data_IF_526332349716
#
_entry.id   IF_526332349716
#
_cell.length_a   1.000
_cell.length_b   1.000
_cell.length_c   1.000
_cell.angle_alpha   90.00
_cell.angle_beta   90.00
_cell.angle_gamma   90.00
#
_symmetry.space_group_name_H-M   'P 1'
#
loop_
_entity.id
_entity.type
_entity.pdbx_description
1 polymer ?
#
# COMPACT_ATOMS: atom_id res chain seq x y z
N UNK A 1 29.88 -6.02 -5.27
CA UNK A 1 28.75 -5.94 -6.02
C UNK A 1 27.38 -5.57 -4.50
N UNK A 2 27.09 -4.19 -4.84
CA UNK A 2 25.49 -3.91 -3.58
C UNK A 2 24.68 -4.74 -3.80
N UNK A 3 24.26 -5.19 -2.40
CA UNK A 3 23.18 -5.59 -2.84
C UNK A 3 21.83 -4.80 -2.03
N UNK A 4 20.90 -4.45 -3.46
CA UNK A 4 19.56 -3.46 -3.03
C UNK A 4 18.92 -4.45 -2.14
N UNK A 5 17.90 -3.14 -1.95
CA UNK A 5 16.62 -3.63 -0.74
C UNK A 5 15.38 -4.15 -1.61
N UNK A 6 15.28 -3.95 -2.76
CA UNK A 6 14.19 -4.09 -3.55
C UNK A 6 14.63 -4.83 -4.92
N UNK A 7 14.32 -6.02 -5.44
CA UNK A 7 14.81 -6.76 -6.40
C UNK A 7 13.21 -6.94 -7.19
N UNK A 8 13.07 -6.37 -8.42
CA UNK A 8 12.12 -6.65 -9.07
C UNK A 8 11.52 -7.65 -9.46
N UNK A 9 10.87 -8.06 -10.16
CA UNK A 9 10.75 -9.66 -11.64
C UNK A 9 10.14 -8.89 -12.60
N UNK A 10 11.03 -8.40 -13.25
CA UNK A 10 10.52 -7.82 -14.39
C UNK A 10 9.97 -8.81 -15.94
N UNK A 11 9.16 -8.94 -16.41
CA UNK A 11 9.40 -9.99 -17.85
C UNK A 11 10.06 -8.90 -19.18
N UNK A 12 11.45 -8.73 -19.32
CA UNK A 12 11.66 -7.13 -19.69
C UNK A 12 11.62 -7.79 -21.33
N UNK A 13 11.80 -8.85 -22.04
CA UNK A 13 10.46 -9.30 -23.47
C UNK A 13 9.50 -8.45 -23.42
N UNK A 14 8.57 -9.53 -23.03
CA UNK A 14 6.63 -9.13 -23.12
C UNK A 14 6.79 -7.47 -22.74
N UNK A 15 7.24 -7.18 -22.09
CA UNK A 15 6.72 -5.82 -21.28
C UNK A 15 7.84 -4.50 -22.99
N UNK A 16 9.04 -5.09 -23.35
CA UNK A 16 9.31 -4.09 -24.60
C UNK A 16 8.28 -4.48 -25.82
N UNK A 17 7.56 -5.86 -25.40
CA UNK A 17 6.75 -5.91 -27.39
C UNK A 17 5.80 -5.06 -27.09
N UNK A 18 4.99 -4.84 -25.66
CA UNK A 18 3.74 -4.48 -25.39
C UNK A 18 4.34 -2.54 -25.58
N UNK A 19 5.23 -2.34 -24.89
CA UNK A 19 5.86 -0.75 -24.82
C UNK A 19 5.77 -0.27 -26.82
N UNK A 20 6.77 -1.30 -27.09
CA UNK A 20 6.29 -1.19 -28.68
C UNK A 20 4.93 -1.19 -29.97
N UNK A 21 4.32 -1.39 -29.10
CA UNK A 21 2.81 -1.45 -29.41
C UNK A 21 2.01 0.01 -29.64
N UNK A 22 2.27 0.16 -27.89
CA UNK A 22 1.74 1.76 -28.19
C UNK A 22 2.13 2.77 -28.10
N UNK A 23 3.71 2.80 -28.68
CA UNK A 23 4.17 3.69 -28.94
C UNK A 23 3.97 3.82 -30.28
N UNK A 24 4.05 2.72 -31.53
CA UNK A 24 3.46 2.25 -32.92
C UNK A 24 2.18 2.89 -32.75
N UNK A 25 1.24 2.92 -32.06
CA UNK A 25 -0.04 3.48 -32.06
C UNK A 25 -0.23 5.16 -32.08
N UNK A 26 0.69 5.65 -31.49
CA UNK A 26 1.23 7.19 -31.04
C UNK A 26 0.27 7.52 -29.75
N UNK A 27 -0.81 6.97 -29.28
CA UNK A 27 -1.69 7.03 -28.00
C UNK A 27 -0.65 6.94 -26.35
N UNK A 28 0.47 7.47 -26.55
CA UNK A 28 0.93 7.28 -25.22
C UNK A 28 1.06 7.65 -24.20
N UNK A 29 -0.09 8.44 -23.85
CA UNK A 29 -1.29 8.58 -22.70
C UNK A 29 -2.41 8.03 -22.65
N UNK A 30 -3.62 8.45 -21.33
CA UNK A 30 -4.08 7.47 -21.29
C UNK A 30 -5.70 7.45 -22.37
N UNK A 31 -5.29 6.03 -22.94
CA UNK A 31 -5.96 5.72 -24.07
C UNK A 31 -6.53 4.03 -23.88
N UNK A 32 -5.87 3.37 -24.94
CA UNK A 32 -6.81 1.90 -25.19
C UNK A 32 -6.44 1.26 -23.62
N UNK A 33 -5.26 1.66 -24.15
CA UNK A 33 -4.04 0.38 -22.99
C UNK A 33 -4.50 0.27 -21.05
N UNK A 34 -4.78 1.67 -21.44
CA UNK A 34 -5.59 2.24 -19.38
C UNK A 34 -6.64 1.87 -19.79
N UNK A 35 -7.68 1.97 -20.66
CA UNK A 35 -9.11 1.22 -20.47
C UNK A 35 -8.91 -0.64 -20.10
N UNK A 36 -8.36 -0.97 -20.79
CA UNK A 36 -7.74 -2.89 -20.72
C UNK A 36 -7.10 -3.27 -19.18
N UNK A 37 -6.20 -2.35 -19.20
CA UNK A 37 -5.51 -2.28 -17.82
C UNK A 37 -6.52 -2.41 -16.97
N UNK A 38 -7.23 -1.20 -17.01
CA UNK A 38 -8.85 -0.99 -15.75
C UNK A 38 -9.42 -2.52 -15.51
N UNK A 39 -10.09 -2.78 -16.99
CA UNK A 39 -11.02 -4.01 -17.27
C UNK A 39 -9.86 -5.30 -16.58
N UNK A 40 -9.02 -5.33 -17.15
CA UNK A 40 -8.36 -6.52 -16.66
C UNK A 40 -8.48 -6.72 -14.88
N UNK A 41 -7.86 -5.50 -14.28
CA UNK A 41 -7.77 -5.65 -12.84
C UNK A 41 -9.43 -5.55 -12.14
N UNK A 42 -10.58 -5.08 -12.80
CA UNK A 42 -11.89 -5.38 -12.41
C UNK A 42 -12.02 -6.40 -12.67
N UNK A 43 -11.71 -7.80 -13.24
CA UNK A 43 -12.10 -8.88 -13.66
C UNK A 43 -11.38 -9.75 -12.58
N UNK A 44 -9.37 -9.00 -11.95
CA UNK A 44 -8.65 -10.25 -11.27
C UNK A 44 -9.69 -9.81 -9.90
N UNK A 45 -9.91 -8.74 -9.31
CA UNK A 45 -10.64 -7.92 -8.37
C UNK A 45 -11.63 -8.64 -8.13
N UNK A 46 -12.69 -8.87 -9.33
CA UNK A 46 -13.92 -8.99 -9.12
C UNK A 46 -14.87 -8.16 -8.30
N UNK A 47 -14.33 -6.78 -9.00
CA UNK A 47 -15.27 -5.45 -8.62
C UNK A 47 -15.74 -4.72 -10.26
N UNK A 48 -16.64 -3.41 -9.49
CA UNK A 48 -17.39 -3.12 -11.20
C UNK A 48 -16.35 -2.38 -11.67
N UNK A 49 -15.61 -1.41 -10.95
CA UNK A 49 -15.14 -0.38 -11.56
C UNK A 49 -13.75 -0.42 -10.58
N UNK A 50 -12.48 -0.14 -11.52
CA UNK A 50 -10.80 0.01 -11.29
C UNK A 50 -10.82 1.42 -12.01
N UNK A 51 -10.00 2.37 -11.40
CA UNK A 51 -9.57 3.57 -12.19
C UNK A 51 -8.36 3.85 -11.67
N UNK A 52 -7.54 3.71 -12.80
CA UNK A 52 -6.13 3.89 -12.74
C UNK A 52 -5.71 5.51 -12.83
N UNK A 53 -4.84 5.65 -11.94
CA UNK A 53 -4.21 7.04 -11.71
C UNK A 53 -2.93 7.14 -11.22
N UNK A 54 -2.28 8.33 -11.62
CA UNK A 54 -0.76 8.49 -11.72
C UNK A 54 0.20 8.42 -10.40
N UNK A 55 -0.54 8.08 -8.99
CA UNK A 55 -0.06 7.07 -8.12
C UNK A 55 -1.32 6.67 -7.29
N UNK A 56 -0.51 5.81 -5.90
CA UNK A 56 -1.74 5.43 -4.86
C UNK A 56 -2.04 6.65 -3.85
N UNK A 57 -0.93 7.52 -4.04
CA UNK A 57 -1.05 9.07 -3.28
C UNK A 57 -1.92 9.69 -3.79
N UNK A 58 -1.79 9.95 -5.05
CA UNK A 58 -3.21 10.64 -5.85
C UNK A 58 -4.47 10.02 -5.70
N UNK A 59 -4.44 8.81 -6.05
CA UNK A 59 -5.37 7.58 -5.66
C UNK A 59 -6.41 8.40 -4.03
N UNK A 60 -5.87 8.59 -3.03
CA UNK A 60 -5.80 8.91 -1.79
C UNK A 60 -7.18 10.25 -1.88
N UNK A 61 -6.05 11.14 -2.25
CA UNK A 61 -6.49 12.50 -2.62
C UNK A 61 -8.32 12.97 -3.51
N UNK A 62 -7.57 11.86 -4.49
CA UNK A 62 -9.03 11.50 -5.59
C UNK A 62 -10.25 11.14 -4.88
N UNK A 63 -10.03 10.37 -4.11
CA UNK A 63 -11.41 9.23 -3.48
C UNK A 63 -11.81 10.54 -2.36
N UNK A 64 -10.96 10.56 -1.86
CA UNK A 64 -11.50 12.02 -0.44
C UNK A 64 -12.09 13.08 -1.51
N UNK A 65 -11.57 13.65 -2.50
CA UNK A 65 -12.45 14.90 -2.90
C UNK A 65 -13.92 14.77 -3.93
N UNK A 66 -14.27 12.97 -4.11
CA UNK A 66 -14.56 12.64 -4.45
C UNK A 66 -16.07 12.14 -3.18
N UNK A 67 -15.66 11.67 -2.75
CA UNK A 67 -16.64 11.48 -1.22
C UNK A 67 -16.88 12.61 -0.48
N UNK A 68 -16.82 13.87 -1.20
CA UNK A 68 -17.08 15.11 -0.94
C UNK A 68 -16.51 15.92 0.60
N UNK A 69 -15.28 14.91 0.92
CA UNK A 69 -14.99 16.11 2.35
C UNK A 69 -14.70 17.08 2.36
N UNK A 70 -14.54 17.64 3.74
CA UNK A 70 -15.07 18.90 3.52
C UNK A 70 -13.25 19.45 4.99
N UNK A 71 -13.24 20.41 4.78
CA UNK A 71 -11.94 21.18 5.93
C UNK A 71 -12.56 20.64 6.93
N UNK A 72 -11.55 20.10 7.92
CA UNK A 72 -12.00 20.03 9.32
C UNK A 72 -12.87 18.59 9.69
N UNK A 73 -13.13 17.88 8.69
CA UNK A 73 -13.35 16.45 8.71
C UNK A 73 -12.57 15.35 9.13
N UNK A 74 -13.10 14.62 9.65
CA UNK A 74 -12.26 13.40 10.47
C UNK A 74 -11.80 12.57 9.66
N UNK A 75 -10.76 11.67 9.41
CA UNK A 75 -10.48 10.67 9.09
C UNK A 75 -9.52 10.06 10.00
N UNK A 76 -10.43 8.42 11.07
CA UNK A 76 -9.25 8.04 11.48
C UNK A 76 -8.57 7.08 10.93
N UNK A 77 -7.29 6.99 11.63
CA UNK A 77 -6.10 6.48 10.83
C UNK A 77 -4.91 5.57 11.75
N UNK A 78 -4.70 4.41 11.62
CA UNK A 78 -3.83 3.63 11.94
C UNK A 78 -2.64 5.10 12.68
N UNK A 79 -1.84 4.90 13.69
CA UNK A 79 -0.52 5.45 13.62
C UNK A 79 0.48 4.89 13.26
N UNK A 80 0.58 4.02 11.99
CA UNK A 80 1.54 3.59 11.08
C UNK A 80 1.09 3.54 10.25
N UNK A 81 2.27 3.60 9.14
CA UNK A 81 1.90 3.61 7.78
C UNK A 81 2.67 4.22 6.53
N UNK A 82 2.20 4.54 5.75
CA UNK A 82 3.14 5.59 4.71
C UNK A 82 2.31 6.83 4.80
N UNK A 83 3.28 7.95 4.93
CA UNK A 83 3.43 9.11 4.91
C UNK A 83 2.27 9.82 3.86
N UNK A 84 1.71 9.79 3.31
CA UNK A 84 0.77 9.71 1.82
C UNK A 84 -0.81 10.16 2.39
N UNK A 85 -1.12 9.27 3.06
CA UNK A 85 -2.67 9.76 4.06
C UNK A 85 -2.65 10.88 4.90
N UNK A 86 -1.15 11.34 5.44
CA UNK A 86 -1.53 12.20 6.26
C UNK A 86 -0.77 13.14 5.55
N UNK A 87 -0.15 13.78 4.09
CA UNK A 87 -0.04 14.40 3.26
C UNK A 87 -1.49 14.64 2.45
N UNK A 88 -2.24 13.91 2.42
CA UNK A 88 -3.54 13.83 1.85
C UNK A 88 -4.36 14.59 2.64
N UNK A 89 -4.38 14.20 4.25
CA UNK A 89 -5.14 15.09 4.69
C UNK A 89 -4.79 16.70 4.99
N UNK A 90 -3.50 16.82 5.25
CA UNK A 90 -2.96 18.05 5.11
C UNK A 90 -3.55 19.05 3.82
N UNK A 91 -3.09 18.45 2.61
CA UNK A 91 -3.89 18.96 1.38
C UNK A 91 -4.90 19.29 1.57
N UNK A 92 -5.97 18.37 1.96
CA UNK A 92 -7.32 18.37 1.87
C UNK A 92 -8.07 19.68 2.90
N UNK A 93 -7.27 20.16 3.74
CA UNK A 93 -7.65 20.51 5.09
C UNK A 93 -8.57 19.74 6.12
N UNK A 94 -8.15 18.23 6.21
CA UNK A 94 -9.17 17.31 6.85
C UNK A 94 -7.99 16.61 8.47
N UNK A 95 -8.65 16.47 9.02
CA UNK A 95 -7.97 15.97 10.53
C UNK A 95 -7.70 14.83 10.49
N UNK A 96 -6.23 14.71 10.56
CA UNK A 96 -6.51 13.06 11.17
C UNK A 96 -6.37 12.44 12.81
N UNK A 97 -7.37 11.89 12.73
CA UNK A 97 -7.34 11.06 14.38
C UNK A 97 -7.17 9.49 14.42
N UNK A 98 -5.96 10.31 14.83
CA UNK A 98 -4.39 9.22 14.98
C UNK A 98 -5.25 7.90 16.13
N UNK A 99 -5.06 6.71 15.94
CA UNK A 99 -5.11 5.64 16.64
C UNK A 99 -4.68 4.85 16.97
N UNK A 100 -4.66 4.14 18.04
CA UNK A 100 -3.27 2.90 18.10
C UNK A 100 -3.19 1.91 17.14
N UNK A 101 -2.39 1.43 16.95
CA UNK A 101 -2.33 -0.09 16.59
C UNK A 101 -2.48 -1.50 17.13
N UNK A 102 -3.33 -2.58 16.93
CA UNK A 102 -2.74 -3.73 17.61
C UNK A 102 -1.59 -4.17 18.13
N UNK A 103 -1.57 -4.51 19.72
CA UNK A 103 -0.15 -5.01 20.03
C UNK A 103 0.31 -5.80 19.93
N UNK A 104 0.07 -6.84 18.82
CA UNK A 104 0.86 -8.06 18.26
C UNK A 104 0.88 -7.94 16.52
N UNK A 105 0.53 -7.20 16.26
CA UNK A 105 -0.13 -6.68 14.50
C UNK A 105 -0.07 -5.20 14.38
N UNK A 106 0.76 -4.39 13.59
CA UNK A 106 0.83 -3.05 13.32
C UNK A 106 -0.37 -2.84 11.83
N UNK A 107 -1.61 -3.20 12.45
CA UNK A 107 -2.69 -3.13 12.12
C UNK A 107 -3.63 -2.23 12.90
N UNK A 108 -4.33 -1.06 12.12
CA UNK A 108 -5.62 -0.46 13.06
C UNK A 108 -6.47 -1.79 13.82
N UNK A 109 -6.29 -0.83 15.57
CA UNK A 109 -6.99 -1.60 16.54
C UNK A 109 -8.16 -1.07 16.27
N UNK A 110 -9.24 -2.24 16.48
CA UNK A 110 -10.66 -2.46 16.14
C UNK A 110 -11.63 -1.24 17.18
N UNK A 111 -10.59 -2.19 18.37
CA UNK A 111 -11.15 -1.55 19.62
C UNK A 111 -10.92 -0.32 19.90
N UNK A 112 -10.27 0.37 19.14
CA UNK A 112 -9.75 1.43 19.22
C UNK A 112 -11.31 3.16 18.05
N UNK A 113 -11.51 2.21 17.36
CA UNK A 113 -12.33 2.68 16.18
C UNK A 113 -13.61 3.63 16.73
N UNK A 114 -14.20 3.12 17.71
CA UNK A 114 -15.12 3.35 18.25
C UNK A 114 -14.85 4.76 19.14
N UNK A 115 -13.72 4.12 20.49
CA UNK A 115 -14.06 5.55 21.17
C UNK A 115 -13.05 6.73 20.11
N UNK A 116 -13.05 6.90 19.27
CA UNK A 116 -12.55 7.87 18.38
C UNK A 116 -13.53 8.25 17.30
N UNK A 117 -14.28 7.94 17.56
CA UNK A 117 -15.89 8.20 16.47
C UNK A 117 -16.50 9.36 16.96
N UNK A 118 -16.37 10.77 15.92
CA UNK A 118 -17.00 12.41 16.40
C UNK A 118 -17.89 12.50 15.51
N UNK A 119 -19.02 13.48 15.67
CA UNK A 119 -19.67 14.12 14.50
C UNK A 119 -19.18 14.34 13.27
N UNK A 120 -18.21 14.87 13.76
CA UNK A 120 -16.92 15.21 12.47
C UNK A 120 -16.03 14.08 11.96
N UNK A 121 -16.15 12.82 12.63
CA UNK A 121 -15.69 11.20 11.68
C UNK A 121 -16.54 11.63 10.54
N UNK A 122 -15.70 11.27 9.20
CA UNK A 122 -15.88 10.93 8.20
C UNK A 122 -15.81 9.80 7.51
N UNK A 123 -14.35 9.36 7.65
CA UNK A 123 -13.76 8.21 6.93
C UNK A 123 -13.07 7.54 7.71
N UNK A 124 -13.15 5.96 8.11
CA UNK A 124 -12.11 4.87 8.65
C UNK A 124 -11.20 4.64 7.62
N UNK A 125 -9.69 4.28 7.81
CA UNK A 125 -9.06 4.09 6.84
C UNK A 125 -8.03 3.38 7.43
N UNK A 126 -8.45 2.15 7.56
CA UNK A 126 -7.52 0.85 7.67
C UNK A 126 -6.40 0.52 6.69
N UNK A 127 -5.14 0.45 7.48
CA UNK A 127 -3.87 -0.20 6.37
C UNK A 127 -3.52 -1.21 6.04
N UNK A 128 -3.54 -1.94 5.19
CA UNK A 128 -3.28 -3.49 5.21
C UNK A 128 -2.06 -3.27 5.45
N UNK A 129 -0.89 -3.16 6.45
CA UNK A 129 0.87 -2.95 6.42
C UNK A 129 1.27 -4.36 6.25
N UNK A 130 2.30 -4.07 5.20
CA UNK A 130 2.90 -5.49 4.32
C UNK A 130 2.19 -6.60 4.13
N UNK A 131 1.11 -6.58 3.18
CA UNK A 131 0.05 -7.45 3.20
C UNK A 131 -0.25 -8.46 4.25
N UNK A 132 -0.60 -7.38 5.42
CA UNK A 132 -1.72 -8.16 6.70
C UNK A 132 -3.31 -8.34 6.35
N UNK A 133 -3.76 -9.01 6.82
CA UNK A 133 -5.37 -9.34 6.87
C UNK A 133 -5.86 -8.24 8.05
N UNK A 134 -6.73 -7.51 8.19
CA UNK A 134 -7.33 -7.50 9.11
C UNK A 134 -9.17 -7.77 9.11
N UNK A 135 -9.54 -7.73 10.11
CA UNK A 135 -10.83 -8.37 10.14
C UNK A 135 -12.10 -7.02 9.49
N UNK A 136 -12.27 -6.71 8.90
CA UNK A 136 -12.68 -5.71 8.29
C UNK A 136 -13.85 -5.78 7.87
N UNK A 137 -14.64 -7.03 7.94
CA UNK A 137 -16.19 -7.16 8.23
C UNK A 137 -16.51 -6.82 9.59
N UNK A 138 -15.78 -6.38 10.58
CA UNK A 138 -16.23 -5.38 11.46
C UNK A 138 -15.93 -4.19 11.83
N UNK A 139 -15.09 -3.83 11.18
CA UNK A 139 -14.62 -2.24 11.10
C UNK A 139 -15.86 -2.17 9.76
N UNK A 140 -16.37 -2.62 8.96
CA UNK A 140 -17.32 -2.20 7.53
C UNK A 140 -18.67 -2.17 8.53
N UNK A 141 -19.32 -3.43 9.79
CA UNK A 141 -20.37 -3.22 10.19
C UNK A 141 -20.15 -1.35 11.41
N UNK A 142 -18.83 -1.10 11.54
CA UNK A 142 -18.77 -0.25 12.72
C UNK A 142 -19.13 1.27 11.62
N UNK A 143 -18.35 1.25 10.78
CA UNK A 143 -18.33 1.89 9.88
C UNK A 143 -19.88 2.47 9.14
N UNK A 144 -20.90 1.13 9.00
CA UNK A 144 -22.22 1.29 7.99
C UNK A 144 -23.07 1.87 9.34
N UNK A 145 -22.99 1.72 10.71
CA UNK A 145 -23.58 2.46 11.92
C UNK A 145 -23.65 3.30 12.33
N UNK A 146 -22.56 3.88 11.90
CA UNK A 146 -22.13 5.35 12.20
C UNK A 146 -22.42 6.28 10.87
N UNK A 147 -22.60 5.46 9.90
CA UNK A 147 -22.81 6.27 8.45
C UNK A 147 -21.47 7.18 8.23
N UNK A 148 -20.33 6.70 8.50
CA UNK A 148 -18.86 6.74 7.77
C UNK A 148 -18.43 5.99 7.13
N UNK A 149 -17.73 6.67 5.91
CA UNK A 149 -17.21 5.97 4.86
C UNK A 149 -16.03 5.02 4.78
N UNK A 150 -16.13 4.14 4.39
CA UNK A 150 -14.70 3.04 4.65
C UNK A 150 -13.96 3.00 3.57
N UNK A 151 -12.63 3.44 3.49
CA UNK A 151 -11.61 3.38 2.22
C UNK A 151 -10.27 3.27 2.74
N UNK A 152 -10.32 1.71 2.15
CA UNK A 152 -9.39 0.84 2.23
C UNK A 152 -7.77 1.09 1.84
N UNK A 153 -6.84 1.63 2.57
CA UNK A 153 -5.21 1.61 2.05
C UNK A 153 -4.94 0.19 1.79
N UNK A 154 -5.02 -0.60 0.58
CA UNK A 154 -4.68 -1.81 -0.29
C UNK A 154 -3.13 -1.39 -0.69
N UNK A 155 -2.52 -0.96 -0.46
CA UNK A 155 -1.26 -0.48 -1.93
C UNK A 155 0.07 -1.62 -1.19
N UNK A 156 -0.44 -2.04 -0.54
CA UNK A 156 0.70 -2.98 0.02
C UNK A 156 -0.28 -4.29 -0.03
N UNK A 157 -1.39 -4.33 -0.46
CA UNK A 157 -1.99 -5.96 -0.10
C UNK A 157 -3.17 -6.34 -1.35
N UNK A 158 -2.49 -5.89 -3.11
CA UNK A 158 -2.86 -6.05 -4.05
C UNK A 158 -2.98 -8.16 -4.08
N UNK A 159 -4.42 -8.31 -4.08
CA UNK A 159 -4.51 -9.67 -4.88
C UNK A 159 -4.29 -10.69 -3.24
N UNK A 160 -4.23 -9.81 -1.67
CA UNK A 160 -4.61 -10.26 -0.80
C UNK A 160 -5.71 -10.71 -0.36
N UNK A 161 -6.14 -11.36 0.09
CA UNK A 161 -7.89 -12.18 0.50
C UNK A 161 -8.03 -11.97 1.90
N UNK A 162 -9.18 -11.70 2.53
CA UNK A 162 -9.62 -12.23 3.59
C UNK A 162 -11.03 -12.97 3.42
N UNK A 163 -11.08 -14.40 3.98
CA UNK A 163 -12.42 -14.72 3.81
C UNK A 163 -12.78 -15.11 2.56
N UNK A 164 -12.01 -15.23 1.65
CA UNK A 164 -12.25 -15.61 -0.04
C UNK A 164 -11.97 -14.43 -1.01
N UNK A 165 -13.03 -13.06 -0.30
CA UNK A 165 -12.72 -11.48 -0.99
C UNK A 165 -11.09 -11.06 -0.82
N UNK A 166 -11.50 -10.05 -1.96
CA UNK A 166 -10.17 -9.37 -2.16
C UNK A 166 -9.83 -8.28 -0.83
N UNK A 167 -8.62 -7.85 0.04
CA UNK A 167 -8.67 -6.78 0.38
C UNK A 167 -8.79 -5.78 -0.56
N UNK A 168 -9.34 -4.26 -0.27
CA UNK A 168 -9.60 -3.14 -1.10
C UNK A 168 -10.65 -3.33 -1.60
N UNK A 169 -11.51 -4.57 -1.19
CA UNK A 169 -13.06 -4.15 -2.14
C UNK A 169 -14.16 -4.52 -0.99
N UNK A 170 -13.96 -4.33 0.03
CA UNK A 170 -15.02 -4.18 0.76
C UNK A 170 -15.54 -3.22 1.68
N UNK A 171 -14.80 -2.04 1.39
CA UNK A 171 -15.65 -0.53 1.45
C UNK A 171 -16.08 0.21 0.02
N UNK A 172 -16.32 1.50 0.76
CA UNK A 172 -17.00 2.12 -0.44
C UNK A 172 -15.63 2.51 -1.71
N UNK A 173 -14.29 2.61 -1.55
CA UNK A 173 -13.37 2.65 -2.22
C UNK A 173 -12.08 2.07 -1.94
N UNK A 174 -11.21 1.29 -2.17
CA UNK A 174 -10.19 0.44 -2.15
C UNK A 174 -9.15 1.34 -3.11
N UNK A 175 -7.84 2.18 -2.25
CA UNK A 175 -6.61 2.23 -2.89
C UNK A 175 -5.50 1.76 -3.17
N UNK A 176 -4.90 1.51 -4.42
CA UNK A 176 -4.04 0.66 -4.71
C UNK A 176 -2.84 1.66 -5.29
N UNK A 177 -1.59 0.81 -5.11
CA UNK A 177 -0.08 1.32 -5.33
C UNK A 177 0.49 0.49 -6.35
N UNK A 178 0.97 0.54 -7.76
CA UNK A 178 1.89 -0.27 -8.19
C UNK A 178 3.44 0.95 -8.79
N UNK A 179 3.42 1.41 -7.81
CA UNK A 179 5.16 1.80 -7.50
C UNK A 179 5.65 0.67 -7.42
N UNK A 180 7.27 0.90 -7.96
CA UNK A 180 8.45 0.21 -8.10
C UNK A 180 8.41 -0.89 -7.10
N UNK A 181 7.94 -0.68 -5.90
CA UNK A 181 8.79 -1.27 -4.73
C UNK A 181 7.38 -2.05 -4.58
N UNK A 182 6.59 -2.55 -4.72
CA UNK A 182 5.67 -3.05 -5.26
C UNK A 182 5.41 -4.57 -5.31
N UNK A 183 4.85 -5.61 -5.40
CA UNK A 183 5.23 -6.90 -6.02
C UNK A 183 4.35 -7.33 -7.01
N UNK A 184 3.36 -5.91 -7.59
CA UNK A 184 2.99 -6.00 -8.38
C UNK A 184 2.96 -4.24 -8.83
N UNK A 185 3.80 -4.30 -9.75
CA UNK A 185 4.10 -2.62 -10.55
C UNK A 185 4.10 -2.35 -11.95
N UNK A 186 3.93 -1.37 -12.07
CA UNK A 186 4.19 -0.41 -13.42
C UNK A 186 5.48 0.49 -13.71
N UNK A 187 6.10 0.23 -12.38
CA UNK A 187 6.95 1.40 -12.32
C UNK A 187 6.75 2.48 -11.36
N UNK A 188 5.61 3.24 -12.18
CA UNK A 188 4.82 3.98 -11.39
C UNK A 188 3.31 3.92 -11.60
N UNK A 189 2.79 4.50 -10.33
CA UNK A 189 0.87 4.32 -10.82
C UNK A 189 0.32 3.79 -9.01
N UNK A 190 -1.08 4.27 -9.42
CA UNK A 190 -1.89 3.53 -8.44
C UNK A 190 -3.24 3.14 -9.48
N UNK A 191 -3.83 2.82 -8.76
CA UNK A 191 -5.75 2.78 -8.76
C UNK A 191 -6.52 2.37 -7.85
N UNK A 192 -7.85 2.87 -7.85
CA UNK A 192 -9.03 3.08 -7.17
C UNK A 192 -9.72 2.06 -7.53
N UNK A 193 -10.64 0.73 -6.57
CA UNK A 193 -11.49 -0.12 -7.08
C UNK A 193 -12.56 0.77 -6.09
N UNK A 194 -14.10 0.73 -6.93
CA UNK A 194 -15.08 0.40 -6.03
C UNK A 194 -16.24 -0.05 -6.83
N UNK A 195 -17.27 -0.26 -6.30
CA UNK A 195 -18.56 -1.15 -6.58
C UNK A 195 -19.74 -0.37 -6.34
N UNK A 196 -19.44 1.04 -6.64
CA UNK A 196 -20.27 2.24 -6.05
C UNK A 196 -20.86 3.02 -7.71
N UNK A 197 -21.44 2.97 -8.84
CA UNK A 197 -20.72 3.00 -9.67
C UNK A 197 -21.06 4.90 -9.98
N UNK A 198 -22.14 5.70 -8.97
CA UNK A 198 -21.84 6.84 -8.80
C UNK A 198 -20.21 7.40 -8.65
N UNK A 199 -19.95 6.85 -7.26
CA UNK A 199 -18.66 7.58 -7.53
C UNK A 199 -17.52 7.24 -8.46
N UNK A 200 -17.41 6.37 -8.75
CA UNK A 200 -16.72 5.38 -10.30
C UNK A 200 -16.95 6.91 -11.06
N UNK A 201 -18.41 7.35 -11.62
CA UNK A 201 -18.34 8.36 -12.58
C UNK A 201 -17.79 10.13 -12.05
N UNK A 202 -18.12 10.13 -10.85
CA UNK A 202 -17.33 11.23 -10.34
C UNK A 202 -16.12 11.11 -9.88
N UNK A 203 -14.94 9.97 -9.80
CA UNK A 203 -13.49 9.70 -10.09
C UNK A 203 -13.18 9.94 -11.13
N UNK A 204 -14.11 9.46 -12.42
CA UNK A 204 -13.42 10.02 -13.39
C UNK A 204 -13.36 11.04 -14.08
N UNK A 205 -14.59 11.39 -13.93
CA UNK A 205 -14.40 13.20 -13.94
C UNK A 205 -13.42 13.65 -13.77
N UNK A 206 -12.94 13.62 -12.51
CA UNK A 206 -11.95 14.34 -11.39
C UNK A 206 -10.78 14.38 -11.93
N UNK A 207 -10.68 12.99 -12.12
CA UNK A 207 -9.48 12.56 -12.61
C UNK A 207 -8.59 13.03 -14.06
N UNK A 208 -9.79 13.67 -14.79
CA UNK A 208 -9.79 14.59 -15.85
C UNK A 208 -10.47 16.18 -16.27
N UNK A 209 -9.77 16.67 -14.95
CA UNK A 209 -9.81 18.11 -14.99
C UNK A 209 -11.33 18.21 -14.66
N UNK A 210 -12.14 17.31 -14.17
CA UNK A 210 -13.52 17.75 -14.21
C UNK A 210 -14.61 17.33 -15.70
N UNK A 211 -13.85 16.87 -16.44
CA UNK A 211 -14.86 16.51 -18.03
C UNK A 211 -15.21 15.61 -17.52
N UNK A 212 -16.93 15.54 -18.00
CA UNK A 212 -17.32 14.47 -18.01
C UNK A 212 -17.48 14.01 -19.80
N UNK A 213 -16.76 14.77 -20.47
CA UNK A 213 -16.99 14.61 -22.11
C UNK A 213 -15.87 15.72 -22.62
N UNK A 214 -14.55 15.52 -22.89
CA UNK A 214 -13.16 16.21 -23.76
C UNK A 214 -14.50 17.02 -24.95
N UNK A 215 -14.68 16.32 -25.58
CA UNK A 215 -15.10 16.76 -26.76
C UNK A 215 -16.36 18.05 -26.77
N UNK A 216 -16.78 18.09 -25.47
CA UNK A 216 -17.87 18.75 -25.59
C UNK A 216 -17.74 19.58 -24.25
N UNK A 217 -16.33 20.50 -24.38
CA UNK A 217 -16.34 21.10 -23.02
C UNK A 217 -17.46 22.57 -23.07
N UNK A 218 -18.71 22.85 -22.54
CA UNK A 218 -19.37 24.18 -22.83
C UNK A 218 -18.90 24.54 -21.07
N UNK A 219 -18.38 24.12 -20.31
CA UNK A 219 -18.20 24.64 -18.91
C UNK A 219 -17.85 24.14 -17.90
N UNK A 220 -16.84 24.65 -16.94
CA UNK A 220 -15.87 24.66 -15.95
C UNK A 220 -16.69 24.18 -15.11
N UNK A 221 -17.77 23.34 -14.78
CA UNK A 221 -18.83 23.12 -13.87
C UNK A 221 -18.37 21.85 -12.70
N UNK A 222 -17.24 21.16 -12.97
CA UNK A 222 -16.64 20.47 -12.04
C UNK A 222 -15.49 20.52 -11.68
N UNK A 223 -14.66 20.08 -10.64
CA UNK A 223 -13.34 20.50 -9.75
C UNK A 223 -12.71 19.02 -10.17
N UNK A 224 -11.47 18.94 -10.63
CA UNK A 224 -10.66 18.12 -11.00
C UNK A 224 -9.04 18.45 -11.12
N UNK A 225 -8.25 17.49 -11.34
CA UNK A 225 -7.13 17.48 -11.89
C UNK A 225 -6.63 16.87 -13.02
N UNK A 226 -5.23 16.68 -13.54
CA UNK A 226 -4.78 15.65 -14.09
C UNK A 226 -3.93 14.73 -13.24
N UNK A 227 -5.07 13.94 -12.85
CA UNK A 227 -4.35 12.42 -12.39
C UNK A 227 -4.10 11.28 -12.83
N UNK A 228 -3.85 11.50 -14.22
CA UNK A 228 -4.47 10.52 -15.28
C UNK A 228 -3.25 9.60 -15.37
N UNK A 229 -3.11 8.12 -15.83
CA UNK A 229 -2.25 7.18 -15.94
C UNK A 229 -2.00 6.73 -17.13
N UNK A 230 -1.06 6.73 -17.80
CA UNK A 230 -0.50 6.20 -19.34
C UNK A 230 -0.90 5.13 -20.06
N UNK A 231 -0.95 4.91 -20.87
CA UNK A 231 -1.01 3.83 -21.73
C UNK A 231 0.27 2.85 -21.50
N UNK A 232 1.46 3.59 -21.86
CA UNK A 232 2.99 2.89 -21.18
C UNK A 232 3.03 2.33 -19.86
N UNK A 233 2.68 2.77 -18.97
CA UNK A 233 2.60 1.94 -17.53
C UNK A 233 1.33 0.89 -17.57
N UNK A 234 0.17 1.27 -18.25
CA UNK A 234 -0.73 0.32 -18.25
C UNK A 234 -0.40 -0.76 -19.39
N UNK A 235 0.48 -1.20 -20.34
CA UNK A 235 1.24 -1.85 -21.16
C UNK A 235 2.17 -2.37 -19.85
N UNK A 236 2.94 -2.56 -19.36
CA UNK A 236 3.97 -3.23 -18.05
C UNK A 236 2.98 -3.67 -17.08
N UNK A 237 1.65 -3.07 -16.68
CA UNK A 237 0.41 -3.50 -15.85
C UNK A 237 0.13 -4.76 -16.34
N UNK A 238 -0.18 -5.15 -17.77
CA UNK A 238 -0.71 -6.12 -18.11
C UNK A 238 -0.03 -7.67 -18.26
N UNK A 239 1.45 -7.07 -18.81
CA UNK A 239 2.24 -7.86 -18.19
C UNK A 239 2.64 -8.11 -17.05
N UNK A 240 2.97 -7.64 -16.35
CA UNK A 240 2.79 -7.85 -14.88
C UNK A 240 1.70 -8.88 -14.17
N UNK A 241 0.43 -8.50 -14.70
CA UNK A 241 -0.79 -9.08 -13.93
C UNK A 241 -0.46 -10.28 -14.24
N UNK A 242 -0.26 -10.95 -15.60
CA UNK A 242 -0.51 -12.69 -16.44
C UNK A 242 0.87 -13.26 -15.20
N UNK A 243 1.84 -12.43 -14.46
CA UNK A 243 2.56 -13.46 -13.64
C UNK A 243 2.09 -12.74 -12.05
N UNK A 244 1.90 -12.14 -11.64
CA UNK A 244 1.34 -11.72 -10.16
C UNK A 244 1.61 -13.31 -9.19
N UNK A 245 0.63 -13.72 -9.73
CA UNK A 245 0.61 -15.25 -8.65
C UNK A 245 1.40 -15.63 -8.38
N UNK A 246 2.47 -15.83 -9.71
CA UNK A 246 4.09 -16.31 -9.49
C UNK A 246 4.82 -16.09 -8.87
N UNK A 247 4.46 -14.36 -8.88
CA UNK A 247 5.36 -13.20 -8.10
C UNK A 247 4.90 -13.06 -6.72
N UNK A 248 3.77 -13.35 -5.86
CA UNK A 248 3.19 -13.73 -4.66
C UNK A 248 3.56 -14.86 -3.79
N UNK A 249 4.03 -15.79 -4.83
CA UNK A 249 4.28 -17.26 -4.52
C UNK A 249 6.01 -16.91 -4.09
N UNK A 250 6.38 -16.37 -4.85
CA UNK A 250 7.81 -16.48 -4.47
C UNK A 250 8.44 -14.93 -3.46
N UNK A 251 8.07 -14.30 -3.53
CA UNK A 251 7.58 -13.30 -2.40
C UNK A 251 7.29 -13.94 -0.80
N UNK A 252 6.59 -15.19 -0.61
CA UNK A 252 6.40 -15.56 0.74
C UNK A 252 7.36 -16.70 0.69
N UNK A 253 7.66 -17.35 -0.42
CA UNK A 253 9.02 -18.60 -0.46
C UNK A 253 9.91 -17.99 0.36
N UNK A 254 10.34 -16.13 -0.14
CA UNK A 254 11.87 -15.59 0.09
C UNK A 254 11.79 -14.94 1.51
N UNK A 255 10.52 -14.91 2.09
CA UNK A 255 10.31 -14.62 3.91
C UNK A 255 10.52 -15.49 4.57
N UNK A 256 9.40 -16.97 4.32
CA UNK A 256 9.59 -18.18 4.54
C UNK A 256 11.07 -18.36 4.74
N UNK A 257 12.17 -18.67 3.97
CA UNK A 257 13.29 -19.22 3.32
C UNK A 257 14.28 -17.96 4.67
N UNK A 258 14.12 -17.10 4.26
CA UNK A 258 14.35 -15.75 5.57
C UNK A 258 14.06 -16.46 7.04
N UNK A 259 13.15 -16.59 7.61
CA UNK A 259 12.43 -16.90 8.49
C UNK A 259 13.28 -18.54 8.94
N UNK A 260 13.55 -19.63 8.43
CA UNK A 260 13.74 -20.65 8.71
C UNK A 260 15.30 -20.88 8.91
N UNK A 261 15.97 -20.04 8.25
CA UNK A 261 17.37 -19.62 7.79
C UNK A 261 17.92 -19.19 9.10
N UNK A 262 16.86 -17.99 9.59
CA UNK A 262 17.53 -16.93 11.04
C UNK A 262 17.02 -17.67 12.01
N UNK A 263 16.43 -18.81 12.16
CA UNK A 263 15.76 -19.58 13.59
C UNK A 263 16.74 -19.30 14.90
N UNK A 264 17.95 -19.86 14.72
CA UNK A 264 18.97 -19.36 15.44
C UNK A 264 19.66 -18.26 16.31
N UNK A 265 19.12 -17.49 14.97
CA UNK A 265 19.37 -16.20 15.56
C UNK A 265 18.32 -15.05 16.28
N UNK A 266 16.76 -16.05 16.76
CA UNK A 266 15.66 -15.41 16.77
C UNK A 266 15.36 -14.39 18.35
N UNK A 267 16.32 -15.20 19.42
CA UNK A 267 16.57 -13.83 20.30
C UNK A 267 17.35 -12.79 19.56
N UNK A 268 17.72 -12.40 18.98
CA UNK A 268 18.07 -11.14 18.07
C UNK A 268 17.69 -10.00 17.74
N UNK A 269 16.94 -11.25 16.37
CA UNK A 269 16.24 -10.88 15.30
C UNK A 269 14.94 -11.82 15.12
N UNK A 270 13.55 -11.55 15.11
CA UNK A 270 13.16 -12.59 14.67
C UNK A 270 11.67 -12.08 13.66
N UNK A 271 11.45 -12.57 12.55
CA UNK A 271 10.15 -12.18 11.79
C UNK A 271 9.16 -11.15 12.57
N UNK A 272 8.37 -10.30 11.93
CA UNK A 272 7.48 -9.94 11.66
C UNK A 272 6.30 -10.58 11.94
N UNK A 273 5.16 -10.57 13.00
CA UNK A 273 4.23 -11.54 12.70
C UNK A 273 3.55 -11.36 11.48
N UNK A 274 3.41 -12.34 10.62
CA UNK A 274 2.89 -12.26 9.44
C UNK A 274 2.38 -13.77 9.26
N UNK A 275 1.11 -13.87 9.16
CA UNK A 275 -0.03 -15.27 9.50
C UNK A 275 -0.22 -15.65 8.10
N UNK A 276 0.10 -16.78 7.41
CA UNK A 276 0.12 -16.90 5.80
C UNK A 276 -1.10 -17.80 6.22
N UNK A 277 -1.90 -18.34 7.12
CA UNK A 277 -3.06 -19.15 7.30
C UNK A 277 -4.36 -17.92 7.57
N UNK A 278 -4.60 -16.96 8.11
CA UNK A 278 -5.23 -15.72 7.95
C UNK A 278 -5.00 -14.97 6.75
N UNK A 279 -4.51 -15.36 5.60
CA UNK A 279 -4.27 -14.59 4.75
C UNK A 279 -3.30 -13.45 3.77
N UNK A 280 -2.94 -13.87 5.43
CA UNK A 280 -1.27 -12.64 5.21
C UNK A 280 -0.70 -13.21 3.91
N UNK A 281 0.26 -12.03 3.10
CA UNK A 281 0.84 -12.23 2.22
C UNK A 281 2.35 -10.93 2.02
N UNK A 282 2.77 -11.31 2.27
CA UNK A 282 4.03 -10.34 3.06
C UNK A 282 5.03 -9.75 1.59
N UNK A 283 4.87 -8.29 1.76
CA UNK A 283 5.79 -7.53 0.37
C UNK A 283 7.09 -7.25 0.74
N UNK A 284 7.45 -7.12 1.74
CA UNK A 284 8.51 -6.90 2.36
C UNK A 284 9.14 -7.99 3.36
N UNK A 285 10.56 -8.67 3.13
CA UNK A 285 11.13 -9.42 4.17
C UNK A 285 11.13 -8.72 5.48
N UNK A 286 10.29 -8.64 6.41
CA UNK A 286 9.95 -7.76 7.55
C UNK A 286 10.39 -8.58 9.18
N UNK A 287 11.42 -7.82 9.47
CA UNK A 287 12.28 -8.43 10.80
C UNK A 287 12.08 -7.36 11.69
N UNK A 288 12.06 -8.08 12.87
CA UNK A 288 12.23 -6.71 14.28
C UNK A 288 13.44 -7.27 14.97
N UNK A 289 14.19 -6.12 15.72
CA UNK A 289 15.03 -6.77 16.46
C UNK A 289 15.36 -5.24 17.48
N UNK A 290 15.63 -5.70 18.91
CA UNK A 290 15.74 -4.87 19.47
C UNK A 290 17.09 -4.27 19.89
N UNK A 291 18.20 -4.80 18.99
CA UNK A 291 19.30 -4.18 19.30
C UNK A 291 19.35 -3.45 17.03
N UNK A 292 18.35 -3.22 16.67
CA UNK A 292 18.08 -2.63 15.35
C UNK A 292 19.29 -2.29 14.80
N UNK A 293 19.83 -1.36 15.54
CA UNK A 293 20.76 0.08 14.78
C UNK A 293 22.19 -0.74 14.61
N UNK A 294 22.46 -1.46 15.45
CA UNK A 294 23.60 -2.96 15.26
C UNK A 294 23.60 -3.44 13.93
N UNK A 295 22.56 -4.12 13.64
CA UNK A 295 22.52 -5.14 12.93
C UNK A 295 22.29 -4.75 11.40
N UNK A 296 21.67 -3.02 11.65
CA UNK A 296 21.66 -2.50 10.06
C UNK A 296 22.74 -1.77 9.44
N UNK A 297 23.55 -1.48 11.15
CA UNK A 297 25.11 -1.31 10.73
C UNK A 297 26.16 -2.16 9.74
N UNK A 298 25.93 -2.98 10.96
CA UNK A 298 27.07 -4.28 10.24
C UNK A 298 26.37 -4.91 8.71
N UNK A 299 24.87 -4.61 8.59
CA UNK A 299 24.86 -4.68 7.39
C UNK A 299 25.34 -4.38 6.03
N UNK A 300 25.33 -2.86 6.71
CA UNK A 300 26.09 -2.05 5.68
C UNK A 300 27.25 -2.20 5.34
N UNK A 301 28.26 -2.63 6.42
CA UNK A 301 29.63 -2.54 6.16
C UNK A 301 29.76 -3.95 5.34
N UNK A 302 28.65 -4.71 5.27
CA UNK A 302 28.66 -5.71 4.15
C UNK A 302 28.00 -5.43 3.19
N UNK A 303 28.07 -4.33 2.72
CA UNK A 303 27.31 -3.70 1.55
C UNK A 303 25.90 -4.29 1.01
N UNK A 304 25.07 -4.65 2.13
CA UNK A 304 23.29 -5.23 2.22
C UNK A 304 22.83 -4.14 2.37
N UNK A 305 21.92 -3.45 1.56
CA UNK A 305 21.23 -2.36 1.79
C UNK A 305 20.01 -2.89 2.70
N UNK A 306 19.82 -2.52 3.49
CA UNK A 306 18.08 -2.54 4.47
C UNK A 306 17.49 -1.60 4.49
N UNK A 307 16.22 -1.65 4.66
CA UNK A 307 15.29 -0.16 4.95
C UNK A 307 14.53 -0.39 5.87
N UNK A 308 14.79 0.87 6.73
CA UNK A 308 14.04 1.19 8.06
C UNK A 308 12.95 1.69 7.53
N UNK A 309 11.79 1.29 8.45
CA UNK A 309 10.29 1.78 8.78
C UNK A 309 10.25 3.11 8.60
N UNK A 310 8.79 3.67 7.92
CA UNK A 310 8.85 5.35 8.48
C UNK A 310 8.67 5.66 10.21
N UNK A 311 9.02 6.40 10.43
CA UNK A 311 8.09 6.56 11.91
C UNK A 311 7.21 6.90 11.69
N UNK A 312 6.09 6.40 13.36
CA UNK A 312 4.92 6.84 13.41
C UNK A 312 3.97 8.03 13.34
N UNK A 313 3.04 8.35 12.79
CA UNK A 313 2.79 9.58 12.41
C UNK A 313 2.25 10.24 13.53
N UNK A 314 2.41 10.20 14.67
CA UNK A 314 2.51 11.63 16.22
C UNK A 314 3.86 11.80 15.81
N UNK A 315 4.85 11.31 15.18
CA UNK A 315 6.24 12.32 15.08
C UNK A 315 6.23 13.07 13.94
N UNK A 316 4.64 13.45 12.98
CA UNK A 316 4.90 14.46 11.95
C UNK A 316 4.92 15.56 12.53
N UNK A 317 5.98 16.26 12.21
CA UNK A 317 6.33 17.85 12.64
C UNK A 317 5.77 18.77 12.23
N UNK A 318 5.59 18.48 10.98
CA UNK A 318 4.17 19.69 10.20
C UNK A 318 2.71 20.21 10.34
N UNK A 319 2.38 18.99 10.91
CA UNK A 319 0.78 18.64 11.72
C UNK A 319 0.98 19.34 12.87
N UNK A 320 1.96 19.77 14.04
CA UNK A 320 1.70 20.56 15.01
C UNK A 320 0.87 19.74 16.24
N UNK A 321 0.75 17.96 16.19
CA UNK A 321 -0.29 17.26 16.97
C UNK A 321 -0.22 17.91 17.98
N UNK A 322 -1.59 18.62 19.02
CA UNK A 322 -1.07 19.27 20.17
C UNK A 322 -0.97 17.60 21.13
N UNK A 323 0.38 18.10 21.58
CA UNK A 323 0.60 16.77 22.58
C UNK A 323 -0.66 16.59 23.18
N UNK A 324 -1.46 15.04 22.90
CA UNK A 324 -2.61 14.86 23.36
C UNK A 324 -1.76 14.10 24.78
N UNK A 325 -2.30 13.89 26.08
CA UNK A 325 -1.38 12.72 26.29
C UNK A 325 -1.90 11.02 26.22
N UNK A 326 -1.82 11.36 24.81
CA UNK A 326 -2.12 10.02 24.23
C UNK A 326 -0.72 9.08 23.99
N UNK A 327 -0.03 8.32 24.67
CA UNK A 327 1.00 8.01 23.97
C UNK A 327 1.09 6.54 23.11
N UNK A 328 1.53 6.28 22.53
CA UNK A 328 1.38 5.58 20.94
C UNK A 328 2.31 4.33 21.26
N UNK A 329 1.78 3.59 22.31
CA UNK A 329 2.95 2.32 23.23
C UNK A 329 3.60 1.81 22.41
N UNK A 330 2.26 0.80 21.28
CA UNK A 330 2.40 -0.38 20.27
C UNK A 330 3.26 0.46 19.07
N UNK A 331 2.55 1.40 17.91
CA UNK A 331 3.26 1.67 17.36
C UNK A 331 4.80 2.41 17.62
N UNK A 332 4.75 2.76 18.39
CA UNK A 332 6.58 2.91 18.73
C UNK A 332 7.27 2.30 19.30
N UNK A 333 6.91 0.74 19.73
CA UNK A 333 7.62 -0.25 19.96
C UNK A 333 7.67 -1.24 18.68
N UNK A 334 6.61 -1.09 17.85
CA UNK A 334 7.19 -1.67 16.20
C UNK A 334 8.02 -0.82 15.69
N UNK A 335 7.93 0.41 15.59
CA UNK A 335 8.84 1.93 14.64
C UNK A 335 10.46 1.16 15.28
N UNK A 336 10.39 1.32 16.21
CA UNK A 336 11.99 0.95 16.82
C UNK A 336 12.85 -0.67 16.20
N UNK A 337 11.85 -1.52 16.66
CA UNK A 337 12.03 -2.35 16.52
C UNK A 337 12.56 -3.28 14.69
N UNK A 338 11.51 -2.71 14.09
CA UNK A 338 11.29 -3.05 12.43
C UNK A 338 12.54 -2.60 11.42
N UNK A 339 12.64 -3.30 10.72
CA UNK A 339 13.66 -2.95 9.54
C UNK A 339 13.35 -4.22 8.58
N UNK A 340 13.06 -3.43 7.12
CA UNK A 340 13.28 -4.73 5.67
C UNK A 340 14.67 -5.43 5.63
N UNK A 341 14.98 -6.38 5.56
CA UNK A 341 15.80 -7.48 4.73
C UNK A 341 15.16 -6.84 3.46
N UNK A 342 16.57 -7.36 2.50
CA UNK A 342 15.80 -7.32 1.18
C UNK A 342 15.25 -8.49 0.27
N UNK A 343 14.08 -7.53 -0.44
CA UNK A 343 12.94 -8.40 -0.38
C UNK A 343 12.94 -7.65 -2.62
N UNK A 344 11.57 -8.77 -2.10
CA UNK A 344 10.97 -8.56 -3.81
C UNK A 344 11.06 -9.76 -4.28
N UNK A 345 9.91 -9.86 -5.38
CA UNK A 345 9.93 -11.52 -6.45
C UNK A 345 10.98 -11.86 -6.81
N UNK A 346 12.29 -10.67 -7.33
CA UNK A 346 13.33 -10.91 -8.11
C UNK A 346 14.20 -11.49 -7.37
N UNK A 347 14.00 -11.48 -5.93
CA UNK A 347 15.34 -11.35 -4.70
C UNK A 347 15.85 -13.02 -5.54
N UNK A 348 16.95 -13.42 -4.92
CA UNK A 348 17.87 -14.96 -5.41
C UNK A 348 18.08 -15.66 -4.03
N UNK A 349 17.62 -16.70 -4.20
CA UNK A 349 17.59 -17.55 -2.53
C UNK A 349 18.94 -17.78 -2.37
N UNK A 350 20.49 -18.21 -3.32
CA UNK A 350 21.10 -17.95 -2.95
C UNK A 350 21.91 -16.36 -2.23
N UNK A 351 20.85 -15.75 -2.96
CA UNK A 351 21.35 -14.10 -1.73
C UNK A 351 21.15 -14.15 -0.22
N UNK A 352 19.44 -14.86 -0.14
CA UNK A 352 19.08 -15.11 0.99
C UNK A 352 19.71 -15.68 1.87
N UNK A 353 20.26 -16.70 1.32
CA UNK A 353 21.05 -17.79 1.58
C UNK A 353 22.60 -16.93 2.60
N UNK A 354 23.27 -16.43 2.00
CA UNK A 354 24.66 -15.23 2.25
C UNK A 354 24.19 -14.43 3.30
N UNK A 355 22.85 -13.81 2.93
CA UNK A 355 22.74 -12.40 3.82
C UNK A 355 22.47 -13.64 5.60
N UNK A 356 21.66 -14.32 5.31
CA UNK A 356 20.88 -15.64 6.30
C UNK A 356 22.41 -16.01 7.07
N UNK A 357 23.38 -16.39 6.51
CA UNK A 357 24.97 -16.73 7.34
C UNK A 357 25.24 -15.95 7.99
N UNK A 358 25.86 -14.39 6.77
CA UNK A 358 26.18 -13.30 7.79
C UNK A 358 25.68 -13.21 9.26
N UNK A 359 24.59 -12.93 9.18
CA UNK A 359 23.12 -12.30 10.19
C UNK A 359 23.76 -13.49 11.11
N UNK A 360 23.53 -14.77 11.30
CA UNK A 360 23.49 -15.74 12.14
C UNK A 360 25.49 -15.72 12.75
N UNK A 361 25.77 -15.63 12.08
CA UNK A 361 27.62 -15.32 12.07
C UNK A 361 27.71 -14.05 12.98
N UNK A 362 26.96 -12.96 12.93
CA UNK A 362 27.26 -11.83 13.93
C UNK A 362 26.64 -12.15 15.50
N UNK A 363 25.72 -13.11 15.13
CA UNK A 363 25.04 -13.41 16.63
C UNK A 363 26.09 -14.42 17.17
N UNK A 364 26.64 -15.11 16.70
CA UNK A 364 27.22 -16.10 17.57
C UNK A 364 28.51 -15.43 17.81
N UNK A 365 28.78 -14.18 17.43
CA UNK A 365 29.82 -14.06 18.51
C UNK A 365 29.34 -13.26 19.59
#
# INVERSE_FOLDING_TARGET
MKTLWWYTALDKKKIKQEISKVIKIGRIYTANYCRLFEKKIEKFLKVKHVIAVSSGSMANVLVFMALGLKNKDEVIIPNIGWISIINTCKILGLKPVLIEVDPKRPLLSISEIEKNITKKTKVIFPIYMNGRVIEIDKIKQIAKRNKIYLVEDAAQAFGVKYKNKFVGTFGDAGIFSTSITKVFTTGLGGFISTNNSRLAKIILSMRRHGFSDIQNIKNWNKFGGNFKFSDVHSAIGIVQLKKYNKDLKNNLKNFNLFKNLLKKSYKFIYPANINPNLGDRPVYNEFLSDNRAKIVKFLKTKNIETRLYSPSFDKVRYLKFKKRNKTFKNSSNFEKKVFYLPSGPGLKSSLIRKISKLINTFYEK
#
